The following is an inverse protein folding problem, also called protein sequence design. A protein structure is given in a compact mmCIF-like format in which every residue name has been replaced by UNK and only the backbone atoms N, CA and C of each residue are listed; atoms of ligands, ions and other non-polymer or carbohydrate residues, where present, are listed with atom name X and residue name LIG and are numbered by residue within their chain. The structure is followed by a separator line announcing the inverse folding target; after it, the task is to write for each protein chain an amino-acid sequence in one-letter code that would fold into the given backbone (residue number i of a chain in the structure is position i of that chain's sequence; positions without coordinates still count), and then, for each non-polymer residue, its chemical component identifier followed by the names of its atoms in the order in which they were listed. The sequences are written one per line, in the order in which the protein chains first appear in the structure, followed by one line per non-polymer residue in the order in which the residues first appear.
data_IF_813640681140
#
_entry.id   IF_813640681140
#
_cell.length_a   1.000
_cell.length_b   1.000
_cell.length_c   1.000
_cell.angle_alpha   90.00
_cell.angle_beta   90.00
_cell.angle_gamma   90.00
#
_symmetry.space_group_name_H-M   'P 1'
#
loop_
_entity.id
_entity.type
_entity.pdbx_description
1 polymer ?
#
# COMPACT_ATOMS: atom_id res chain seq x y z
N UNK A 1 -9.15 -0.24 21.71
CA UNK A 1 -9.47 1.19 21.28
C UNK A 1 -9.19 1.37 19.72
N UNK A 2 -9.63 1.77 18.60
CA UNK A 2 -9.27 1.99 17.45
C UNK A 2 -7.74 3.13 17.52
N UNK A 3 -6.93 2.72 16.99
CA UNK A 3 -5.92 3.58 16.94
C UNK A 3 -6.17 5.20 16.04
N UNK A 4 -5.76 6.41 16.82
CA UNK A 4 -5.66 7.32 15.86
C UNK A 4 -4.56 8.04 15.64
N UNK A 5 -3.50 8.60 14.54
CA UNK A 5 -2.51 9.29 15.06
C UNK A 5 -2.71 10.52 14.35
N UNK A 6 -1.28 11.22 15.14
CA UNK A 6 -1.45 12.81 14.95
C UNK A 6 -0.32 12.85 13.31
N UNK A 7 0.89 12.06 13.48
CA UNK A 7 2.00 11.93 12.63
C UNK A 7 1.59 10.60 12.09
N UNK A 8 1.83 10.43 10.25
CA UNK A 8 1.91 9.35 9.56
C UNK A 8 3.40 9.48 8.79
N UNK A 9 4.04 8.42 9.05
CA UNK A 9 5.26 8.16 8.74
C UNK A 9 5.05 7.08 7.31
N UNK A 10 5.96 8.01 6.13
CA UNK A 10 5.92 6.96 4.46
C UNK A 10 7.53 6.77 4.38
N UNK A 11 7.45 6.04 4.51
CA UNK A 11 9.14 5.10 4.10
C UNK A 11 9.12 4.30 2.51
N UNK A 12 9.42 5.50 1.69
CA UNK A 12 9.62 4.97 0.79
C UNK A 12 10.71 3.94 0.01
N UNK A 13 10.70 2.87 -0.24
CA UNK A 13 11.73 1.67 0.02
C UNK A 13 11.88 1.49 -1.48
N UNK A 14 11.49 1.83 -2.44
CA UNK A 14 11.58 1.60 -4.17
C UNK A 14 11.05 2.54 -4.83
N UNK A 15 11.80 3.03 -6.23
CA UNK A 15 11.40 3.65 -7.20
C UNK A 15 10.81 2.98 -8.24
N UNK A 16 9.87 3.37 -9.06
CA UNK A 16 9.88 2.26 -10.67
C UNK A 16 10.74 2.21 -11.66
N UNK A 17 11.78 2.90 -11.15
CA UNK A 17 13.19 2.60 -12.00
C UNK A 17 13.15 3.41 -13.33
N UNK A 18 13.50 2.63 -14.68
CA UNK A 18 13.91 3.15 -15.72
C UNK A 18 14.46 4.10 -15.86
N UNK A 19 15.59 4.30 -15.12
CA UNK A 19 16.59 5.38 -15.39
C UNK A 19 17.46 5.24 -17.16
N UNK A 20 17.44 6.33 -17.45
CA UNK A 20 18.08 6.43 -19.16
C UNK A 20 17.58 5.45 -20.31
N UNK A 21 15.98 5.33 -20.31
CA UNK A 21 15.25 4.30 -20.94
C UNK A 21 15.71 2.82 -20.66
N UNK A 22 16.22 2.57 -19.51
CA UNK A 22 16.68 1.22 -19.13
C UNK A 22 14.78 0.09 -18.46
N UNK A 23 14.32 -0.52 -19.62
CA UNK A 23 12.74 -1.10 -19.15
C UNK A 23 13.21 -2.08 -17.38
N UNK A 24 14.87 -2.26 -17.16
CA UNK A 24 14.75 -3.38 -16.27
C UNK A 24 15.61 -2.40 -15.19
N UNK A 25 15.45 -1.27 -15.13
CA UNK A 25 15.87 -0.11 -14.24
C UNK A 25 14.92 -0.04 -12.72
N UNK A 26 15.14 -1.00 -12.16
CA UNK A 26 14.24 -1.18 -10.50
C UNK A 26 14.79 0.36 -9.18
N UNK A 27 15.87 1.32 -9.81
CA UNK A 27 15.94 2.38 -8.76
C UNK A 27 16.37 3.49 -9.74
N UNK A 28 16.02 4.40 -8.75
CA UNK A 28 16.94 5.81 -9.37
C UNK A 28 17.63 6.36 -8.20
N UNK A 29 18.45 7.44 -8.32
CA UNK A 29 19.17 8.31 -6.99
C UNK A 29 18.05 8.64 -6.24
N UNK A 30 16.95 9.44 -6.89
CA UNK A 30 15.68 10.16 -6.60
C UNK A 30 14.58 9.97 -6.41
N UNK A 31 13.76 10.28 -5.22
CA UNK A 31 12.58 9.77 -5.28
C UNK A 31 11.13 11.37 -5.69
N UNK A 32 9.97 10.94 -5.96
CA UNK A 32 9.34 12.44 -6.28
C UNK A 32 7.47 11.91 -6.16
N UNK A 33 7.15 12.63 -5.66
CA UNK A 33 5.59 12.60 -5.91
C UNK A 33 4.55 14.25 -5.89
N UNK A 34 4.27 14.34 -6.51
CA UNK A 34 3.07 15.70 -6.17
C UNK A 34 2.52 16.17 -5.26
N UNK A 35 1.27 14.74 -4.52
CA UNK A 35 0.79 15.12 -3.45
C UNK A 35 0.65 13.80 -2.75
N UNK A 36 0.38 14.09 -1.60
CA UNK A 36 0.11 12.95 -0.89
C UNK A 36 -1.39 13.29 -0.18
N UNK A 37 -2.41 12.39 -0.29
CA UNK A 37 -3.90 12.99 -0.06
C UNK A 37 -4.17 11.83 1.21
N UNK A 38 -4.56 11.91 2.10
CA UNK A 38 -5.27 11.20 3.10
C UNK A 38 -6.15 11.14 3.34
N UNK A 39 -7.43 10.85 4.11
CA UNK A 39 -8.41 10.71 4.24
C UNK A 39 -9.21 9.76 5.52
N UNK A 40 -10.11 10.12 6.61
CA UNK A 40 -11.22 9.53 7.42
C UNK A 40 -12.33 8.96 6.56
N UNK A 41 -13.14 8.74 7.38
CA UNK A 41 -14.50 8.33 7.11
C UNK A 41 -15.35 9.36 6.79
N UNK A 42 -14.76 10.75 7.53
CA UNK A 42 -15.29 12.13 7.29
C UNK A 42 -14.90 12.77 6.06
N UNK A 43 -13.82 12.93 5.68
CA UNK A 43 -13.23 13.20 4.04
C UNK A 43 -11.96 13.39 4.24
N UNK A 44 -11.33 14.31 3.49
CA UNK A 44 -9.71 14.63 3.67
C UNK A 44 -9.50 14.64 5.10
N UNK A 45 -8.31 14.18 5.35
CA UNK A 45 -7.32 14.87 6.62
C UNK A 45 -6.81 15.86 6.08
N UNK A 46 -7.07 17.51 6.76
CA UNK A 46 -5.97 18.34 6.82
C UNK A 46 -4.61 17.83 7.14
N UNK A 47 -3.33 18.40 6.53
CA UNK A 47 -1.84 17.97 7.38
C UNK A 47 -1.62 19.56 7.36
N UNK A 48 -0.46 19.56 8.35
CA UNK A 48 -0.08 20.98 8.66
C UNK A 48 1.50 21.00 7.56
N UNK A 49 1.44 21.79 6.69
CA UNK A 49 2.63 21.35 5.92
C UNK A 49 3.86 21.52 6.19
N UNK A 50 3.96 22.46 6.64
CA UNK A 50 5.07 23.34 8.07
C UNK A 50 5.66 22.61 9.04
N UNK A 51 4.75 21.69 9.80
CA UNK A 51 5.63 20.35 10.30
C UNK A 51 5.44 18.83 9.57
N UNK A 52 5.35 18.90 8.06
CA UNK A 52 6.19 17.70 7.64
C UNK A 52 7.42 17.67 7.07
N UNK A 53 8.38 17.04 7.43
CA UNK A 53 9.63 16.88 7.52
C UNK A 53 9.86 15.53 6.55
N UNK A 54 11.40 15.87 5.78
CA UNK A 54 12.08 14.53 5.44
C UNK A 54 13.05 14.52 5.22
N UNK A 55 13.65 13.58 6.62
CA UNK A 55 14.41 13.74 7.90
C UNK A 55 16.11 12.90 6.53
N UNK A 56 17.09 13.43 7.03
CA UNK A 56 17.96 12.86 6.41
C UNK A 56 18.09 12.99 4.46
N UNK A 57 16.80 13.41 4.03
CA UNK A 57 16.54 14.12 2.67
C UNK A 57 17.28 15.51 2.01
N UNK A 58 17.08 15.37 0.78
CA UNK A 58 17.56 16.74 0.56
C UNK A 58 16.25 16.98 -0.96
N UNK A 59 16.37 18.23 -0.25
CA UNK A 59 15.15 18.77 -1.72
C UNK A 59 15.98 20.18 -1.86
N UNK A 60 15.88 20.64 -3.81
CA UNK A 60 16.05 21.75 -3.85
C UNK A 60 15.05 23.00 -3.36
N UNK A 61 15.44 24.16 -3.47
CA UNK A 61 14.06 24.96 -3.11
C UNK A 61 12.67 25.12 -3.80
N UNK A 62 11.57 24.94 -2.89
CA UNK A 62 10.24 24.73 -3.61
C UNK A 62 10.11 23.44 -4.23
N UNK A 63 10.93 22.58 -3.77
CA UNK A 63 10.42 21.05 -3.83
C UNK A 63 10.36 20.27 -2.71
N UNK A 64 10.02 20.74 -1.32
CA UNK A 64 10.15 20.05 -0.42
C UNK A 64 9.16 19.01 0.24
N UNK A 65 9.49 18.68 0.99
CA UNK A 65 8.04 17.75 1.48
C UNK A 65 6.61 18.90 1.71
N UNK A 66 6.49 19.96 1.98
CA UNK A 66 5.40 21.02 2.09
C UNK A 66 4.92 21.01 0.74
N UNK A 67 5.54 20.72 -0.65
CA UNK A 67 4.99 20.83 -1.98
C UNK A 67 4.39 19.52 -2.40
N UNK A 68 4.62 18.43 -1.59
CA UNK A 68 4.19 17.14 -1.46
C UNK A 68 3.22 17.15 -0.72
N UNK A 69 2.29 17.80 0.11
CA UNK A 69 1.23 17.75 0.82
C UNK A 69 0.66 18.71 0.37
N UNK A 70 0.72 20.07 0.15
CA UNK A 70 -0.23 21.10 -0.08
C UNK A 70 -1.76 20.95 -0.88
N UNK A 71 -1.86 19.85 -1.81
CA UNK A 71 -3.21 19.74 -2.28
C UNK A 71 -2.96 20.25 -3.79
N UNK A 72 -1.49 20.67 -4.13
CA UNK A 72 -1.52 21.24 -5.55
C UNK A 72 -0.57 20.24 -6.47
N UNK A 73 -1.04 19.89 -7.88
CA UNK A 73 -0.79 18.63 -8.03
C UNK A 73 0.45 19.24 -9.16
N UNK A 74 0.44 20.62 -8.95
CA UNK A 74 1.54 21.06 -9.79
C UNK A 74 3.01 21.66 -8.86
N UNK A 75 2.82 21.68 -8.09
CA UNK A 75 4.10 21.50 -7.07
C UNK A 75 4.83 20.03 -6.99
N UNK A 76 5.90 20.09 -6.34
CA UNK A 76 6.29 18.49 -6.27
C UNK A 76 7.44 18.48 -4.93
N UNK A 77 7.00 17.41 -4.13
CA UNK A 77 8.29 16.86 -3.42
C UNK A 77 9.31 15.90 -4.75
N UNK A 78 10.72 16.43 -4.09
CA UNK A 78 11.87 15.44 -4.21
C UNK A 78 12.43 15.44 -3.44
N UNK A 79 12.83 13.88 -3.46
CA UNK A 79 14.26 13.58 -2.06
C UNK A 79 15.57 12.92 -3.32
N UNK A 80 16.47 14.11 -3.51
CA UNK A 80 17.91 13.95 -4.27
C UNK A 80 18.62 12.80 -3.33
N UNK A 81 18.32 12.68 -2.31
CA UNK A 81 19.07 11.33 -1.87
C UNK A 81 18.37 10.08 -1.43
N UNK A 82 17.76 9.48 -2.45
CA UNK A 82 17.28 8.53 -2.48
C UNK A 82 18.09 7.51 -2.63
N UNK A 83 18.65 6.47 -2.12
CA UNK A 83 19.57 5.69 -2.35
C UNK A 83 21.01 6.15 -1.52
N UNK A 84 21.21 7.04 -0.93
CA UNK A 84 22.30 7.42 -0.74
C UNK A 84 22.68 7.49 0.72
N UNK A 85 21.03 7.64 1.56
CA UNK A 85 21.20 7.67 3.31
C UNK A 85 21.25 6.05 3.18
N UNK A 86 21.98 5.77 4.78
CA UNK A 86 22.24 4.11 5.16
C UNK A 86 20.87 3.54 5.65
N UNK A 87 19.92 3.75 5.09
CA UNK A 87 18.64 2.69 4.80
C UNK A 87 17.99 2.70 3.47
N UNK A 88 19.09 3.00 2.35
CA UNK A 88 18.58 2.61 0.98
C UNK A 88 16.99 3.48 0.49
N UNK A 89 16.35 4.67 1.10
CA UNK A 89 15.35 4.64 0.59
C UNK A 89 14.84 6.32 0.42
N UNK A 90 13.67 6.67 1.27
CA UNK A 90 13.28 8.12 1.35
C UNK A 90 12.23 7.79 2.53
N UNK A 91 12.35 8.65 4.00
CA UNK A 91 11.39 8.89 4.81
C UNK A 91 10.99 10.37 4.98
N UNK A 92 9.23 10.09 5.09
CA UNK A 92 8.67 11.55 4.95
C UNK A 92 8.06 11.40 6.19
N UNK A 93 7.58 12.18 6.95
CA UNK A 93 6.87 11.98 8.17
C UNK A 93 5.78 13.72 7.78
N UNK A 94 4.57 13.38 7.91
CA UNK A 94 3.69 14.36 7.95
C UNK A 94 2.75 14.63 8.79
N UNK A 95 2.29 15.62 9.24
CA UNK A 95 1.63 16.18 10.63
C UNK A 95 0.62 16.26 10.28
N UNK A 96 -0.77 15.91 11.02
CA UNK A 96 -2.08 16.21 10.96
C UNK A 96 -2.30 17.53 11.68
N UNK A 97 -3.44 18.26 10.58
CA UNK A 97 -3.93 19.60 11.46
C UNK A 97 -4.38 19.36 12.26
N UNK A 98 -5.20 20.01 13.45
CA UNK A 98 -5.56 19.49 14.36
C UNK A 98 -5.79 18.67 15.37
N UNK A 99 -6.83 17.96 15.84
CA UNK A 99 -6.41 16.35 16.62
C UNK A 99 -6.21 15.39 15.45
N UNK A 100 -5.69 14.32 16.22
CA UNK A 100 -5.41 12.57 15.94
C UNK A 100 -6.80 12.29 14.72
N UNK A 101 -6.19 11.78 13.51
CA UNK A 101 -6.94 11.66 12.87
C UNK A 101 -6.56 10.06 13.04
N UNK A 102 -7.68 8.81 12.10
CA UNK A 102 -8.09 7.70 12.15
C UNK A 102 -7.43 7.47 10.50
N UNK A 103 -6.39 7.18 9.74
CA UNK A 103 -6.86 7.08 8.34
C UNK A 103 -7.49 5.93 8.06
N UNK A 104 -8.21 6.22 7.11
CA UNK A 104 -9.32 5.18 5.90
C UNK A 104 -8.54 5.06 5.01
N UNK A 105 -8.41 5.75 4.19
CA UNK A 105 -7.70 5.86 2.74
C UNK A 105 -6.44 6.87 2.18
N UNK A 106 -5.86 6.48 1.73
CA UNK A 106 -4.85 7.66 0.81
C UNK A 106 -4.50 7.33 -0.39
N UNK A 107 -3.68 8.42 -1.22
CA UNK A 107 -3.24 8.17 -2.65
C UNK A 107 -2.05 9.38 -2.40
N UNK A 108 -1.29 8.57 -3.49
CA UNK A 108 0.03 9.52 -4.31
C UNK A 108 -0.12 9.44 -5.94
N UNK A 109 0.12 11.01 -5.66
CA UNK A 109 -0.19 11.39 -6.71
C UNK A 109 1.58 11.54 -7.73
N UNK A 110 1.62 10.94 -9.30
CA UNK A 110 2.91 11.17 -9.76
C UNK A 110 3.32 12.24 -10.08
N UNK A 111 4.68 12.98 -9.69
CA UNK A 111 5.29 14.35 -10.22
C UNK A 111 5.01 14.45 -11.60
N UNK A 112 6.18 15.47 -12.23
CA UNK A 112 6.14 15.71 -13.55
C UNK A 112 6.91 15.92 -14.20
N UNK A 113 8.19 15.26 -13.35
CA UNK A 113 9.77 15.00 -13.99
C UNK A 113 10.03 14.03 -14.73
N UNK A 114 10.25 12.92 -13.96
CA UNK A 114 10.10 11.40 -14.74
C UNK A 114 9.83 10.35 -13.98
N UNK A 115 9.34 9.15 -14.90
CA UNK A 115 8.77 8.25 -14.34
C UNK A 115 9.73 7.14 -13.50
N UNK A 116 10.59 7.16 -13.80
CA UNK A 116 11.84 6.43 -12.99
C UNK A 116 11.71 6.95 -11.42
N UNK A 117 11.29 8.12 -11.10
CA UNK A 117 11.65 8.63 -9.33
C UNK A 117 10.42 8.39 -8.58
N UNK A 118 9.34 7.48 -10.12
CA UNK A 118 7.96 7.77 -8.64
C UNK A 118 7.93 6.81 -8.20
N UNK A 119 7.37 6.70 -6.78
CA UNK A 119 7.28 5.27 -5.97
C UNK A 119 6.69 4.25 -6.06
N UNK A 120 7.28 2.91 -6.32
CA UNK A 120 7.24 1.96 -6.72
C UNK A 120 6.85 0.32 -5.25
N UNK A 121 7.39 1.17 -4.02
CA UNK A 121 7.02 0.11 -2.88
C UNK A 121 7.56 1.54 -1.38
N UNK A 122 6.91 1.31 -0.53
CA UNK A 122 6.54 1.53 1.06
C UNK A 122 5.78 1.24 1.46
N UNK A 123 6.13 1.81 3.07
CA UNK A 123 5.73 1.70 4.45
C UNK A 123 4.95 2.37 4.71
N UNK A 124 3.86 2.36 5.38
CA UNK A 124 3.06 3.82 5.56
C UNK A 124 2.87 3.30 7.77
N UNK A 125 3.23 4.32 8.36
CA UNK A 125 3.13 4.10 9.62
C UNK A 125 2.25 4.91 10.46
N UNK A 126 1.81 5.07 11.56
CA UNK A 126 1.37 6.12 11.98
C UNK A 126 1.65 6.54 13.36
N UNK A 127 1.95 7.39 14.58
CA UNK A 127 2.03 7.69 15.51
C UNK A 127 1.63 8.94 16.48
N UNK A 128 2.00 9.03 17.62
CA UNK A 128 1.16 10.32 18.42
C UNK A 128 2.31 11.21 18.40
N UNK A 129 3.53 10.88 17.96
CA UNK A 129 4.97 11.94 17.77
C UNK A 129 5.21 12.39 16.81
N UNK A 130 6.28 12.85 16.14
CA UNK A 130 7.07 13.26 15.08
C UNK A 130 8.10 12.31 14.91
N UNK A 131 8.87 11.49 16.22
CA UNK A 131 9.90 10.80 16.48
C UNK A 131 9.49 9.55 16.76
N UNK A 132 8.06 8.59 16.45
CA UNK A 132 7.75 7.72 17.20
C UNK A 132 7.20 7.31 18.53
N UNK A 133 6.65 6.45 19.22
CA UNK A 133 6.94 4.83 18.30
C UNK A 133 5.85 5.26 17.28
N UNK A 134 6.14 3.90 16.16
CA UNK A 134 5.62 4.02 14.65
C UNK A 134 4.56 2.71 14.78
N UNK A 135 2.98 2.37 14.47
CA UNK A 135 2.79 1.71 14.66
C UNK A 135 2.99 0.82 13.24
N UNK A 136 2.90 0.16 12.48
CA UNK A 136 2.64 -0.09 10.95
C UNK A 136 1.65 -0.23 10.67
N UNK A 137 0.92 0.23 9.21
CA UNK A 137 -0.27 0.47 8.75
C UNK A 137 -0.23 -0.44 8.21
N UNK A 138 0.46 -0.48 6.42
CA UNK A 138 0.33 -1.07 5.71
C UNK A 138 1.75 -0.85 4.90
N UNK A 139 2.19 -1.65 4.00
CA UNK A 139 2.94 -2.44 3.20
C UNK A 139 2.67 -1.89 1.94
N UNK A 140 2.79 -1.21 0.68
CA UNK A 140 2.63 -1.45 -0.43
C UNK A 140 4.08 -2.20 -1.19
N UNK A 141 3.62 -3.49 -1.46
CA UNK A 141 5.01 -4.16 -2.37
C UNK A 141 5.36 -3.79 -3.52
N UNK A 142 4.19 -3.56 -4.53
CA UNK A 142 4.51 -3.03 -6.15
C UNK A 142 2.93 -2.02 -6.61
N UNK A 143 3.49 -0.82 -6.22
CA UNK A 143 1.86 0.19 -6.44
C UNK A 143 2.26 -0.20 -8.34
N UNK A 144 1.33 0.15 -8.72
CA UNK A 144 1.04 0.25 -10.53
C UNK A 144 1.88 1.11 -11.36
N UNK A 145 2.27 0.77 -12.40
CA UNK A 145 2.63 1.56 -12.53
C UNK A 145 1.85 3.17 -13.46
N UNK A 146 2.35 4.38 -13.36
CA UNK A 146 1.36 5.34 -13.45
C UNK A 146 2.06 6.03 -14.57
N UNK A 147 1.86 6.08 -15.99
CA UNK A 147 2.39 6.81 -17.11
C UNK A 147 1.64 8.10 -17.30
N UNK A 148 0.62 8.76 -16.44
CA UNK A 148 0.29 10.16 -16.66
C UNK A 148 0.86 10.55 -15.60
N UNK A 149 1.63 12.21 -15.76
CA UNK A 149 2.08 12.82 -14.69
C UNK A 149 0.58 13.49 -13.77
N UNK A 150 1.04 14.19 -12.75
CA UNK A 150 -0.20 14.57 -12.30
C UNK A 150 -1.07 13.54 -11.51
N UNK A 151 -0.69 12.61 -11.79
CA UNK A 151 -2.28 11.76 -11.66
C UNK A 151 -2.09 10.37 -10.66
N UNK A 152 -3.42 10.19 -10.39
CA UNK A 152 -3.00 9.43 -9.27
C UNK A 152 -2.77 7.90 -9.07
N UNK A 153 -2.32 7.20 -8.67
CA UNK A 153 -1.34 5.75 -8.51
C UNK A 153 -2.11 5.49 -7.85
N UNK A 154 -3.35 5.22 -7.69
CA UNK A 154 -4.36 4.58 -7.04
C UNK A 154 -4.74 5.04 -5.90
N UNK A 155 -5.83 4.42 -4.89
CA UNK A 155 -6.41 4.56 -3.79
C UNK A 155 -5.98 3.40 -3.09
N UNK A 156 -5.23 3.61 -1.74
CA UNK A 156 -5.14 2.60 -0.74
C UNK A 156 -5.58 2.97 -0.31
N UNK A 157 -6.47 1.36 0.64
CA UNK A 157 -7.32 1.73 1.93
C UNK A 157 -6.54 0.88 2.88
N UNK A 158 -5.61 1.47 3.68
CA UNK A 158 -5.45 0.80 4.98
C UNK A 158 -6.24 0.10 5.84
N UNK A 159 -7.25 0.78 6.25
CA UNK A 159 -8.18 -0.05 6.97
C UNK A 159 -9.21 -0.66 7.00
N UNK A 160 -8.82 -0.83 5.21
CA UNK A 160 -9.71 -1.69 4.36
C UNK A 160 -8.58 -3.20 4.43
N UNK A 161 -7.53 -3.04 4.57
CA UNK A 161 -6.44 -3.87 5.26
C UNK A 161 -6.83 -4.15 6.53
N UNK A 162 -7.49 -5.14 6.76
CA UNK A 162 -6.49 -6.24 6.72
C UNK A 162 -6.15 -7.28 5.89
N UNK A 163 -4.99 -7.98 5.33
CA UNK A 163 -4.59 -8.76 4.89
C UNK A 163 -5.71 -9.74 5.84
N UNK A 164 -7.16 -10.14 5.36
CA UNK A 164 -7.83 -10.81 6.08
C UNK A 164 -6.94 -12.51 5.87
N UNK A 165 -5.82 -12.65 6.90
CA UNK A 165 -5.50 -14.18 7.08
C UNK A 165 -6.69 -14.62 7.59
N UNK A 166 -7.62 -15.30 6.94
CA UNK A 166 -8.49 -16.44 6.78
C UNK A 166 -7.73 -17.92 6.66
N UNK A 167 -8.53 -19.16 7.94
CA UNK A 167 -8.74 -20.25 7.40
C UNK A 167 -9.34 -20.11 5.84
N UNK A 168 -9.42 -20.50 5.16
CA UNK A 168 -9.75 -21.42 3.73
C UNK A 168 -9.81 -22.85 4.62
N UNK A 169 -11.23 -23.78 5.34
CA UNK A 169 -11.81 -25.10 5.11
C UNK A 169 -12.67 -25.03 3.86
N UNK A 170 -11.97 -26.47 2.76
CA UNK A 170 -12.53 -26.96 1.97
C UNK A 170 -12.92 -28.45 2.70
N UNK A 171 -14.06 -28.47 2.63
CA UNK A 171 -15.06 -29.90 2.94
C UNK A 171 -15.56 -30.74 1.24
N UNK A 172 -14.59 -31.75 1.47
CA UNK A 172 -15.20 -32.94 0.42
C UNK A 172 -16.13 -33.53 0.79
N UNK A 173 -17.46 -34.27 -0.20
CA UNK A 173 -18.17 -34.88 0.00
C UNK A 173 -18.16 -36.13 -0.77
N UNK A 174 -17.74 -36.65 -1.51
CA UNK A 174 -17.55 -37.74 -2.36
C UNK A 174 -16.78 -38.91 -1.78
N UNK A 175 -16.74 -39.96 -1.76
CA UNK A 175 -16.22 -41.22 -1.36
C UNK A 175 -14.76 -41.11 -0.73
N UNK A 176 -14.51 -40.93 0.56
CA UNK A 176 -13.31 -40.50 0.97
C UNK A 176 -12.24 -41.30 0.64
N UNK A 177 -12.45 -42.49 0.16
CA UNK A 177 -10.91 -43.91 -0.18
C UNK A 177 -10.09 -43.33 -1.29
N UNK A 178 -10.50 -41.87 -1.98
CA UNK A 178 -9.62 -42.30 -3.64
C UNK A 178 -8.61 -40.77 -3.53
N UNK A 179 -8.58 -40.47 -1.92
CA UNK A 179 -8.24 -39.19 -1.83
C UNK A 179 -8.51 -37.89 -3.40
N UNK A 180 -8.21 -36.63 -2.76
CA UNK A 180 -8.63 -35.72 -3.67
C UNK A 180 -7.75 -36.16 -5.08
N UNK A 181 -8.30 -36.38 -5.89
CA UNK A 181 -7.90 -36.55 -7.91
C UNK A 181 -8.14 -35.30 -8.34
N UNK A 182 -8.06 -34.39 -8.18
CA UNK A 182 -7.54 -33.26 -8.49
C UNK A 182 -7.19 -32.07 -6.93
N UNK A 183 -6.34 -31.19 -7.44
CA UNK A 183 -6.18 -29.96 -6.64
C UNK A 183 -7.72 -29.32 -6.80
N UNK A 184 -8.52 -28.50 -5.59
CA UNK A 184 -8.58 -27.81 -6.02
C UNK A 184 -8.48 -26.41 -6.23
N UNK A 185 -9.24 -25.18 -7.39
CA UNK A 185 -8.53 -23.74 -7.11
C UNK A 185 -9.85 -23.33 -6.81
N UNK A 186 -9.45 -22.07 -5.94
CA UNK A 186 -10.29 -21.23 -5.73
C UNK A 186 -10.36 -19.64 -6.13
N UNK A 187 -11.18 -19.49 -7.34
CA UNK A 187 -10.91 -17.72 -7.50
C UNK A 187 -12.06 -17.17 -6.86
N UNK A 188 -11.40 -15.84 -6.79
CA UNK A 188 -11.98 -14.62 -6.27
C UNK A 188 -11.98 -13.58 -7.08
N UNK A 189 -12.63 -12.84 -7.16
CA UNK A 189 -13.21 -11.34 -7.97
C UNK A 189 -11.59 -11.02 -7.77
N UNK A 190 -11.06 -10.58 -9.03
CA UNK A 190 -9.47 -10.02 -8.61
C UNK A 190 -8.35 -11.26 -9.42
N UNK A 191 -8.69 -12.46 -9.28
CA UNK A 191 -7.95 -13.38 -10.42
C UNK A 191 -7.07 -14.09 -8.90
N UNK A 192 -6.61 -14.07 -7.78
CA UNK A 192 -6.34 -15.09 -6.65
C UNK A 192 -6.29 -16.43 -7.16
N UNK A 193 -5.37 -16.90 -7.38
CA UNK A 193 -5.72 -18.36 -7.58
C UNK A 193 -5.11 -19.26 -6.52
N UNK A 194 -6.06 -20.22 -5.67
CA UNK A 194 -4.91 -20.97 -4.74
C UNK A 194 -5.32 -22.35 -4.96
N UNK A 195 -4.29 -22.70 -4.59
CA UNK A 195 -3.78 -24.35 -4.39
C UNK A 195 -3.85 -25.08 -3.41
N UNK A 196 -4.87 -25.75 -2.54
CA UNK A 196 -5.16 -26.26 -1.57
C UNK A 196 -4.17 -27.47 -1.98
N UNK A 197 -3.85 -28.65 -2.56
CA UNK A 197 -3.03 -29.60 -3.12
C UNK A 197 -4.07 -31.10 -2.66
N UNK A 198 -3.41 -32.19 -2.99
CA UNK A 198 -4.18 -33.67 -2.49
C UNK A 198 -4.15 -33.63 -1.40
N UNK A 199 -5.45 -34.09 -0.72
CA UNK A 199 -5.80 -35.09 0.57
C UNK A 199 -6.27 -35.97 0.85
N UNK A 200 -6.09 -36.84 1.66
CA UNK A 200 -6.90 -38.08 2.28
C UNK A 200 -8.04 -37.78 2.89
N UNK A 201 -7.83 -36.65 3.54
CA UNK A 201 -8.45 -36.32 4.87
C UNK A 201 -9.83 -35.68 4.22
N UNK A 202 -11.15 -35.68 4.89
CA UNK A 202 -12.31 -35.43 4.48
C UNK A 202 -12.18 -33.62 4.26
N UNK A 203 -11.06 -33.13 5.11
CA UNK A 203 -11.04 -31.59 5.65
C UNK A 203 -9.63 -31.10 5.62
N UNK A 204 -9.61 -30.02 4.56
CA UNK A 204 -8.29 -29.41 4.39
C UNK A 204 -7.97 -28.06 4.55
N UNK A 205 -7.95 -27.39 5.41
CA UNK A 205 -7.61 -25.92 5.80
C UNK A 205 -6.23 -25.61 5.41
N UNK A 206 -6.24 -24.28 4.68
CA UNK A 206 -5.25 -23.19 4.48
C UNK A 206 -5.05 -22.52 5.15
N UNK A 207 -4.05 -21.85 5.74
CA UNK A 207 -4.02 -21.63 7.29
C UNK A 207 -3.61 -20.11 7.25
N UNK A 208 -3.40 -19.47 6.03
CA UNK A 208 -3.00 -18.28 5.69
C UNK A 208 -2.88 -17.79 4.06
N UNK A 209 -4.28 -17.95 3.75
CA UNK A 209 -4.75 -17.47 2.16
C UNK A 209 -4.79 -15.78 2.82
N UNK A 210 -4.47 -14.67 1.62
CA UNK A 210 -4.35 -13.28 1.41
C UNK A 210 -5.46 -12.80 0.95
N UNK A 211 -6.89 -12.51 1.09
CA UNK A 211 -7.82 -11.62 0.22
C UNK A 211 -7.71 -10.59 0.28
N UNK A 212 -8.17 -9.82 -1.02
CA UNK A 212 -8.51 -8.38 -1.55
C UNK A 212 -10.09 -8.10 -0.87
N UNK A 213 -10.21 -7.10 -0.33
CA UNK A 213 -11.56 -6.69 -0.17
C UNK A 213 -12.18 -5.56 -1.42
N UNK A 214 -13.25 -5.53 -1.63
CA UNK A 214 -14.08 -4.62 -2.77
C UNK A 214 -13.33 -3.14 -2.30
N UNK A 215 -13.75 -2.74 -3.20
CA UNK A 215 -13.57 -1.22 -3.22
C UNK A 215 -14.98 -0.74 -1.98
N UNK A 216 -15.92 -1.63 -2.12
CA UNK A 216 -16.71 -0.59 -0.88
C UNK A 216 -16.48 -2.05 0.73
N UNK A 217 -15.38 -2.21 0.92
CA UNK A 217 -15.06 -3.00 1.66
C UNK A 217 -15.63 -4.39 2.57
N UNK A 218 -16.55 -5.24 0.98
CA UNK A 218 -16.68 -6.38 1.29
C UNK A 218 -15.53 -7.13 0.96
N UNK A 219 -15.80 -8.65 1.48
CA UNK A 219 -15.12 -9.75 1.29
C UNK A 219 -15.46 -10.48 -0.11
N UNK A 220 -14.35 -9.80 -0.64
CA UNK A 220 -14.65 -10.71 -2.51
C UNK A 220 -15.04 -11.94 -2.60
N UNK A 221 -14.64 -12.92 -1.67
CA UNK A 221 -13.90 -14.12 -1.47
C UNK A 221 -15.08 -14.46 -0.26
N UNK A 222 -16.36 -16.14 -0.67
CA UNK A 222 -17.75 -16.60 -0.06
C UNK A 222 -16.39 -17.25 1.22
N UNK A 223 -17.44 -17.02 2.42
CA UNK A 223 -16.68 -17.92 3.57
C UNK A 223 -16.60 -19.11 3.74
N UNK A 224 -17.61 -19.69 2.76
CA UNK A 224 -17.79 -21.11 1.80
C UNK A 224 -18.43 -21.35 1.01
N UNK A 225 -16.79 -22.51 0.33
CA UNK A 225 -17.33 -22.36 -1.10
C UNK A 225 -18.19 -23.63 -1.27
N UNK A 226 -19.39 -23.79 -1.77
CA UNK A 226 -20.00 -25.36 -2.09
C UNK A 226 -20.66 -25.33 -3.50
N UNK A 227 -21.01 -26.06 -4.64
CA UNK A 227 -21.75 -26.83 -5.60
C UNK A 227 -22.19 -25.77 -6.19
N UNK A 228 -22.81 -24.82 -5.16
CA UNK A 228 -23.75 -23.90 -5.69
C UNK A 228 -23.38 -22.49 -5.94
N UNK A 229 -22.12 -22.34 -5.28
CA UNK A 229 -21.15 -21.04 -5.69
C UNK A 229 -20.07 -21.17 -5.87
N UNK A 230 -19.68 -22.64 -6.55
CA UNK A 230 -18.41 -22.65 -7.63
C UNK A 230 -18.30 -22.08 -8.67
#
# INVERSE_FOLDING_TARGET
METRDKYFKLDMLQVRGWFDGNPMASSANSMQFSDFIMYDKDGKIDVDPNKCTNPGGHSPGNEGIKDGVDGNRDSKFIDLRFGDNNNGGSTVIIAVEGEARKLHKYELFTANDARSRDPKKWRLSGGQSADGPWTEITVVEDAPDQDERKASMGVFHPCMQPICTRNITVTRTDDQTAGWGMSPRILCEGSVQMNIGPSIEPLKTLSTARFPLSADGKDLCPKIVNKDNW
#
